data_IF_987979271499
#
_entry.id   IF_987979271499
#
_cell.length_a   1.000
_cell.length_b   1.000
_cell.length_c   1.000
_cell.angle_alpha   90.00
_cell.angle_beta   90.00
_cell.angle_gamma   90.00
#
_symmetry.space_group_name_H-M   'P 1'
#
loop_
_entity.id
_entity.type
_entity.pdbx_description
1 polymer ?
#
# COMPACT_ATOMS: atom_id res chain seq x y z
N UNK A 1 -2.86 -10.94 30.04
CA UNK A 1 -2.97 -11.82 28.99
C UNK A 1 -3.93 -11.09 27.86
N UNK A 2 -5.42 -11.13 28.69
CA UNK A 2 -6.68 -10.89 28.17
C UNK A 2 -6.72 -9.38 27.69
N UNK A 3 -6.33 -8.70 28.29
CA UNK A 3 -6.19 -7.24 28.26
C UNK A 3 -5.73 -6.34 26.69
N UNK A 4 -4.88 -7.29 26.72
CA UNK A 4 -3.21 -7.05 25.02
C UNK A 4 -4.15 -7.46 23.97
N UNK A 5 -4.98 -8.55 24.19
CA UNK A 5 -5.40 -8.93 22.82
C UNK A 5 -6.77 -8.65 22.67
N UNK A 6 -7.57 -7.70 23.10
CA UNK A 6 -8.74 -6.74 23.45
C UNK A 6 -7.99 -5.69 22.95
N UNK A 7 -6.98 -4.82 23.26
CA UNK A 7 -6.36 -4.02 22.82
C UNK A 7 -5.47 -4.13 21.74
N UNK A 8 -4.73 -5.11 21.35
CA UNK A 8 -4.59 -5.49 19.96
C UNK A 8 -5.71 -5.58 18.91
N UNK A 9 -6.64 -6.26 19.37
CA UNK A 9 -8.00 -6.18 18.51
C UNK A 9 -8.30 -5.47 18.21
N UNK A 10 -8.56 -4.34 19.22
CA UNK A 10 -9.31 -2.37 18.74
C UNK A 10 -8.77 -2.07 17.89
N UNK A 11 -7.23 -1.95 17.91
CA UNK A 11 -6.15 -1.23 16.87
C UNK A 11 -6.20 -2.06 15.60
N UNK A 12 -6.42 -3.54 15.66
CA UNK A 12 -6.38 -3.84 14.47
C UNK A 12 -7.81 -3.57 13.52
N UNK A 13 -9.25 -3.52 14.39
CA UNK A 13 -10.03 -2.98 13.53
C UNK A 13 -10.18 -1.52 13.53
N UNK A 14 -9.43 -0.48 14.09
CA UNK A 14 -9.07 0.63 13.86
C UNK A 14 -8.44 0.99 12.15
N UNK A 15 -7.17 0.29 12.30
CA UNK A 15 -6.28 -0.25 11.54
C UNK A 15 -6.56 -0.27 9.78
N UNK A 16 -8.09 -1.51 10.05
CA UNK A 16 -9.05 -1.82 8.89
C UNK A 16 -9.99 -0.79 8.23
N UNK A 17 -10.07 -0.17 9.00
CA UNK A 17 -10.73 1.09 8.82
C UNK A 17 -10.01 1.92 8.58
N UNK A 18 -8.84 2.30 8.40
CA UNK A 18 -7.80 3.30 7.99
C UNK A 18 -7.36 3.11 6.64
N UNK A 19 -7.44 1.76 6.75
CA UNK A 19 -7.20 1.39 5.11
C UNK A 19 -8.08 1.33 4.60
N UNK A 20 -9.64 1.14 4.67
CA UNK A 20 -10.44 1.24 4.05
C UNK A 20 -10.51 2.34 3.28
N UNK A 21 -10.76 3.60 4.59
CA UNK A 21 -10.26 5.25 3.97
C UNK A 21 -9.21 5.54 3.39
N UNK A 22 -8.42 4.92 3.22
CA UNK A 22 -6.98 5.28 2.61
C UNK A 22 -7.13 4.22 1.18
N UNK A 23 -7.59 3.38 0.74
CA UNK A 23 -8.05 2.96 -0.48
C UNK A 23 -9.28 3.84 -1.09
N UNK A 24 -9.89 3.84 0.09
CA UNK A 24 -11.09 5.27 -0.70
C UNK A 24 -10.51 6.53 -1.06
N UNK A 25 -9.70 6.72 -0.68
CA UNK A 25 -8.91 8.02 -1.08
C UNK A 25 -7.85 7.86 -2.41
N UNK A 26 -7.27 6.67 -2.61
CA UNK A 26 -6.54 6.54 -3.50
C UNK A 26 -7.79 6.25 -4.80
N UNK A 27 -8.81 5.79 -4.96
CA UNK A 27 -9.39 5.35 -6.22
C UNK A 27 -10.12 6.95 -6.32
N UNK A 28 -10.58 7.35 -5.19
CA UNK A 28 -11.21 8.91 -5.48
C UNK A 28 -9.95 9.90 -6.50
N UNK A 29 -9.14 9.86 -6.19
CA UNK A 29 -7.66 10.35 -6.61
C UNK A 29 -7.48 9.93 -7.65
N UNK A 30 -7.62 9.15 -8.30
CA UNK A 30 -7.56 8.55 -9.45
C UNK A 30 -8.83 8.80 -10.58
N UNK A 31 -9.55 9.07 -10.56
CA UNK A 31 -11.14 9.49 -10.74
C UNK A 31 -10.95 10.97 -11.07
N UNK A 32 -10.42 11.73 -10.08
CA UNK A 32 -10.66 12.88 -10.10
C UNK A 32 -9.37 13.77 -10.69
N UNK A 33 -7.87 12.83 -10.89
CA UNK A 33 -6.93 13.19 -11.97
C UNK A 33 -5.68 14.27 -11.18
N UNK A 34 -6.50 14.92 -10.42
CA UNK A 34 -5.42 16.20 -9.42
C UNK A 34 -5.32 15.85 -7.58
N UNK A 35 -5.07 16.18 -6.77
CA UNK A 35 -5.20 16.03 -5.53
C UNK A 35 -6.88 16.18 -4.86
N UNK A 36 -7.54 15.34 -4.79
CA UNK A 36 -8.95 15.07 -4.06
C UNK A 36 -9.48 16.86 -3.51
N UNK A 37 -10.67 17.15 -3.93
CA UNK A 37 -10.45 18.51 -3.34
C UNK A 37 -10.60 18.54 -1.85
N UNK A 38 -11.64 17.30 -1.62
CA UNK A 38 -12.02 17.30 -0.04
C UNK A 38 -11.45 16.69 0.62
N UNK A 39 -10.31 16.19 0.48
CA UNK A 39 -8.85 15.52 1.45
C UNK A 39 -8.01 16.89 1.44
N UNK A 40 -8.01 17.60 0.45
CA UNK A 40 -6.66 18.64 0.12
C UNK A 40 -4.67 17.40 0.27
N UNK A 41 -5.12 16.75 0.43
CA UNK A 41 -4.13 15.44 0.50
C UNK A 41 -3.84 14.45 -0.81
N UNK A 42 -2.41 14.36 -0.75
CA UNK A 42 -2.17 13.70 -1.83
C UNK A 42 -2.04 12.55 -1.20
N UNK A 43 -2.88 11.09 -1.60
CA UNK A 43 -2.56 10.01 -1.07
C UNK A 43 -1.74 8.93 -1.74
N UNK A 44 -2.30 8.97 -3.19
CA UNK A 44 -1.14 8.48 -3.81
C UNK A 44 0.08 8.68 -3.89
N UNK A 45 0.22 10.48 -4.15
CA UNK A 45 2.05 10.36 -3.90
C UNK A 45 2.55 10.44 -2.48
N UNK A 46 1.93 10.12 -1.29
CA UNK A 46 1.83 9.73 0.11
C UNK A 46 2.90 8.05 -0.22
N UNK A 47 1.97 7.40 -0.90
CA UNK A 47 2.24 5.73 -0.67
C UNK A 47 3.28 5.97 -1.88
N UNK A 48 3.90 6.50 -2.90
CA UNK A 48 4.29 6.61 -4.35
C UNK A 48 5.86 7.11 -3.43
N UNK A 49 5.58 7.39 -2.95
CA UNK A 49 6.84 8.14 -2.13
C UNK A 49 7.49 6.93 -1.24
N UNK A 50 6.55 6.62 -0.28
CA UNK A 50 7.22 5.51 0.65
C UNK A 50 7.66 4.17 -0.55
N UNK A 51 7.13 3.95 -1.28
CA UNK A 51 7.12 2.98 -2.43
C UNK A 51 8.61 3.45 -3.26
N UNK A 52 8.66 4.54 -3.37
CA UNK A 52 10.56 4.98 -4.08
C UNK A 52 11.20 5.43 -2.66
N UNK A 53 11.20 5.59 -1.83
CA UNK A 53 11.84 5.23 -0.54
C UNK A 53 12.51 3.81 -0.43
N UNK A 54 12.06 2.82 -0.71
CA UNK A 54 11.47 2.04 -0.41
C UNK A 54 12.74 0.95 -1.70
N UNK A 55 12.63 1.64 -3.04
CA UNK A 55 13.06 1.35 -3.70
C UNK A 55 14.43 2.06 -4.40
N UNK A 56 14.63 2.79 -3.57
CA UNK A 56 15.98 3.67 -3.94
C UNK A 56 17.06 3.12 -3.54
N UNK A 57 16.85 2.04 -3.04
CA UNK A 57 17.74 1.21 -2.84
C UNK A 57 18.05 0.31 -4.49
N UNK A 58 17.77 0.32 -5.55
CA UNK A 58 17.54 -0.55 -6.66
C UNK A 58 17.05 -1.59 -6.13
N UNK A 59 16.41 -1.94 -5.47
CA UNK A 59 16.41 -3.68 -4.81
C UNK A 59 14.83 -4.10 -5.20
N UNK A 60 13.91 -2.89 -4.95
CA UNK A 60 12.74 -3.30 -5.51
C UNK A 60 12.66 -3.52 -7.28
N UNK A 61 13.84 -3.06 -7.70
CA UNK A 61 13.79 -3.31 -9.60
C UNK A 61 14.22 -4.58 -9.91
N UNK A 62 15.30 -5.17 -8.90
CA UNK A 62 15.71 -6.66 -9.08
C UNK A 62 14.99 -7.74 -8.56
N UNK A 63 14.00 -7.24 -7.46
CA UNK A 63 13.05 -8.41 -6.99
C UNK A 63 11.75 -8.22 -8.22
N UNK A 64 11.51 -7.47 -8.47
CA UNK A 64 10.00 -7.26 -9.55
C UNK A 64 10.82 -8.08 -11.13
N UNK A 65 12.21 -7.88 -11.65
CA UNK A 65 12.57 -9.34 -12.13
C UNK A 65 13.03 -10.06 -11.98
N UNK A 66 13.36 -10.52 -10.82
CA UNK A 66 13.50 -11.94 -9.71
C UNK A 66 11.81 -13.19 -9.50
N UNK A 67 10.95 -11.82 -9.38
CA UNK A 67 9.10 -12.60 -9.63
C UNK A 67 8.88 -12.80 -11.02
N UNK A 68 9.13 -11.55 -11.78
CA UNK A 68 8.53 -12.09 -13.19
C UNK A 68 9.59 -13.19 -13.82
N UNK A 69 11.22 -14.05 -13.80
CA UNK A 69 11.90 -14.90 -13.77
C UNK A 69 10.92 -16.05 -12.96
N UNK A 70 10.42 -16.05 -11.74
CA UNK A 70 10.52 -17.10 -10.83
C UNK A 70 8.87 -17.31 -11.25
N UNK A 71 7.89 -16.41 -12.02
CA UNK A 71 7.00 -17.09 -12.61
C UNK A 71 6.91 -17.71 -14.00
N UNK A 72 7.62 -17.28 -14.52
CA UNK A 72 8.28 -18.16 -15.92
C UNK A 72 8.77 -19.19 -15.75
N UNK A 73 9.19 -19.57 -15.13
CA UNK A 73 9.62 -20.38 -14.72
C UNK A 73 8.75 -21.28 -13.91
N UNK A 74 7.92 -20.99 -13.14
CA UNK A 74 6.71 -21.93 -12.72
C UNK A 74 5.69 -22.55 -13.52
N UNK A 75 5.52 -21.53 -14.62
CA UNK A 75 4.55 -21.86 -15.71
C UNK A 75 5.26 -23.11 -16.82
N UNK A 76 6.17 -22.93 -17.16
CA UNK A 76 7.22 -24.14 -17.60
C UNK A 76 7.49 -25.43 -17.44
N UNK A 77 7.31 -26.25 -15.83
CA UNK A 77 7.19 -27.22 -15.50
C UNK A 77 5.70 -27.64 -15.14
#
# INVERSE_FOLDING_TARGET
MELLTKATAALKSLTELGLSLLAFGVVAQILFGATVPFLKVDVVGSVVSVCNQLGSEGLVGLVAVGLLASLYNRNTS
#
